data_IF_338135415583
#
_entry.id   IF_338135415583
#
_cell.length_a   1.000
_cell.length_b   1.000
_cell.length_c   1.000
_cell.angle_alpha   90.00
_cell.angle_beta   90.00
_cell.angle_gamma   90.00
#
_symmetry.space_group_name_H-M   'P 1'
#
loop_
_entity.id
_entity.type
_entity.pdbx_description
1 polymer ?
#
# COMPACT_ATOMS: atom_id res chain seq x y z
N UNK A 1 -18.62 -15.90 -33.45
CA UNK A 1 -19.64 -16.13 -32.51
C UNK A 1 -20.00 -14.97 -31.95
N UNK A 2 -20.47 -13.65 -31.84
CA UNK A 2 -20.26 -12.54 -31.37
C UNK A 2 -21.52 -12.15 -30.19
N UNK A 3 -20.54 -11.52 -29.13
CA UNK A 3 -21.49 -11.12 -27.69
C UNK A 3 -22.84 -10.79 -27.86
N UNK A 4 -23.54 -11.02 -27.22
CA UNK A 4 -25.55 -10.71 -27.12
C UNK A 4 -25.35 -9.12 -26.48
N UNK A 5 -26.03 -8.39 -27.08
CA UNK A 5 -26.33 -6.82 -26.84
C UNK A 5 -27.36 -6.61 -25.67
N UNK A 6 -27.18 -5.82 -24.35
CA UNK A 6 -27.55 -5.79 -23.24
C UNK A 6 -28.93 -4.51 -23.70
N UNK A 7 -30.48 -5.14 -23.40
CA UNK A 7 -31.34 -4.77 -23.51
C UNK A 7 -31.59 -3.14 -22.68
N UNK A 8 -32.17 -2.52 -23.10
CA UNK A 8 -32.16 -1.11 -22.54
C UNK A 8 -33.58 -0.78 -22.29
N UNK A 9 -33.65 -0.45 -20.49
CA UNK A 9 -35.01 -0.24 -20.38
C UNK A 9 -34.70 1.71 -19.88
N UNK A 10 -36.12 2.39 -20.38
CA UNK A 10 -35.67 3.13 -20.46
C UNK A 10 -36.67 3.75 -19.44
N UNK A 11 -36.38 4.89 -18.71
CA UNK A 11 -37.92 5.39 -17.50
C UNK A 11 -37.60 7.16 -17.25
N UNK A 12 -38.48 8.03 -17.47
CA UNK A 12 -38.59 9.34 -17.91
C UNK A 12 -37.96 10.53 -17.41
N UNK A 13 -37.36 11.52 -17.68
CA UNK A 13 -37.19 12.88 -17.35
C UNK A 13 -38.33 13.52 -16.65
N UNK A 14 -37.59 14.13 -15.60
CA UNK A 14 -39.10 15.45 -15.38
C UNK A 14 -38.21 15.89 -14.60
N UNK A 15 -37.73 17.41 -14.75
CA UNK A 15 -37.15 18.85 -14.69
C UNK A 15 -38.14 19.60 -14.27
N UNK A 16 -38.26 20.25 -13.06
CA UNK A 16 -38.69 21.81 -13.20
C UNK A 16 -38.07 22.73 -12.75
N UNK A 17 -37.76 23.89 -13.68
CA UNK A 17 -37.03 25.20 -13.41
C UNK A 17 -37.10 25.47 -12.28
N UNK A 18 -36.95 26.34 -11.88
CA UNK A 18 -37.09 27.66 -11.31
C UNK A 18 -35.69 28.65 -10.56
N UNK A 19 -36.05 29.77 -11.48
CA UNK A 19 -35.64 31.25 -11.67
C UNK A 19 -34.45 31.40 -9.97
N UNK A 20 -33.27 31.99 -10.97
CA UNK A 20 -32.67 33.36 -9.93
C UNK A 20 -33.41 34.48 -9.92
N UNK A 21 -33.19 35.57 -9.36
CA UNK A 21 -33.28 36.68 -8.95
C UNK A 21 -31.97 37.45 -9.04
N UNK A 22 -31.40 38.04 -9.85
CA UNK A 22 -30.50 39.23 -9.83
C UNK A 22 -30.25 40.18 -8.30
N UNK A 23 -28.92 40.11 -8.01
CA UNK A 23 -28.82 41.07 -7.25
C UNK A 23 -27.56 41.93 -7.71
N UNK A 24 -27.26 43.59 -8.12
CA UNK A 24 -26.58 44.33 -8.86
C UNK A 24 -25.42 45.09 -7.50
N UNK A 25 -24.60 44.53 -7.62
CA UNK A 25 -23.25 45.83 -7.55
C UNK A 25 -23.29 46.26 -5.86
N UNK A 26 -22.43 46.30 -5.12
CA UNK A 26 -21.94 47.52 -4.35
C UNK A 26 -19.89 46.90 -4.21
N UNK A 27 -19.48 47.78 -4.72
CA UNK A 27 -18.00 48.35 -4.85
C UNK A 27 -17.83 48.64 -3.14
N UNK A 28 -17.01 48.48 -2.37
CA UNK A 28 -16.26 48.55 -1.25
C UNK A 28 -14.66 48.73 -1.11
N UNK A 29 -14.35 49.64 -0.93
CA UNK A 29 -12.77 50.44 -1.31
C UNK A 29 -12.56 49.15 -0.14
N UNK A 30 -10.84 49.05 -0.41
CA UNK A 30 -10.12 48.91 0.59
C UNK A 30 -9.53 49.66 1.71
N UNK A 31 -8.80 49.06 3.05
CA UNK A 31 -7.81 50.23 3.52
C UNK A 31 -6.32 49.40 3.23
N UNK A 32 -5.44 49.57 2.48
CA UNK A 32 -4.24 48.97 2.64
C UNK A 32 -3.64 49.22 4.48
N UNK A 33 -3.23 48.61 4.92
CA UNK A 33 -2.46 48.20 6.22
C UNK A 33 -0.90 48.18 6.06
N UNK A 34 0.25 48.89 6.14
CA UNK A 34 1.43 48.87 5.91
C UNK A 34 1.93 49.13 7.48
N UNK A 35 3.19 48.30 7.61
CA UNK A 35 3.89 48.86 9.01
C UNK A 35 4.04 47.10 9.63
N UNK A 36 5.63 46.94 10.18
CA UNK A 36 7.27 47.77 9.75
C UNK A 36 7.69 45.89 9.90
N UNK A 37 8.95 46.10 9.45
CA UNK A 37 10.30 45.11 9.20
C UNK A 37 10.77 45.22 10.50
N UNK A 38 11.07 44.32 11.59
CA UNK A 38 11.54 44.32 12.34
C UNK A 38 12.88 43.26 12.10
N UNK A 39 13.63 43.79 12.26
CA UNK A 39 15.45 43.64 12.16
C UNK A 39 15.53 42.56 13.43
N UNK A 40 16.14 41.04 12.61
CA UNK A 40 16.35 40.29 13.90
C UNK A 40 18.21 40.51 13.52
N UNK A 41 18.69 41.05 15.08
CA UNK A 41 20.19 40.49 15.29
C UNK A 41 20.64 39.24 15.66
N UNK A 42 21.25 38.63 14.66
CA UNK A 42 22.63 37.78 14.44
C UNK A 42 23.47 37.45 15.70
N UNK A 43 23.36 36.44 16.23
CA UNK A 43 24.38 35.95 17.37
C UNK A 43 25.57 34.40 16.70
N UNK A 44 26.54 34.65 17.52
CA UNK A 44 27.70 34.13 16.55
C UNK A 44 27.85 32.62 16.73
N UNK A 45 28.51 31.38 15.52
CA UNK A 45 28.58 30.15 15.65
C UNK A 45 29.74 30.24 16.97
N UNK A 46 29.58 28.94 17.92
CA UNK A 46 30.55 28.68 18.87
C UNK A 46 31.11 27.21 18.23
N UNK A 47 32.36 27.45 18.11
CA UNK A 47 33.46 26.36 17.41
C UNK A 47 33.51 24.94 18.64
N UNK A 48 33.66 23.86 18.05
CA UNK A 48 33.75 23.23 19.12
C UNK A 48 35.17 22.55 19.72
N UNK A 49 35.79 22.48 20.52
CA UNK A 49 37.12 21.93 20.42
C UNK A 49 37.60 20.63 19.45
N UNK A 50 38.83 20.23 19.34
CA UNK A 50 39.30 19.35 18.71
C UNK A 50 40.19 18.46 20.19
N UNK A 51 40.41 17.39 20.11
CA UNK A 51 40.79 16.55 20.89
C UNK A 51 41.41 15.19 20.08
N UNK A 52 42.72 15.03 19.87
CA UNK A 52 43.47 13.82 18.58
C UNK A 52 43.38 12.40 19.37
N UNK A 53 43.60 11.66 18.70
CA UNK A 53 44.01 9.90 19.43
C UNK A 53 45.03 9.48 19.75
N UNK A 54 44.85 9.06 20.91
CA UNK A 54 46.23 7.78 21.47
C UNK A 54 45.42 6.55 21.87
N UNK A 55 46.38 5.20 20.71
CA UNK A 55 46.52 4.03 20.77
C UNK A 55 48.15 4.33 21.01
N UNK A 56 48.71 3.08 21.83
CA UNK A 56 48.26 1.78 22.26
C UNK A 56 49.11 1.39 23.43
N UNK A 57 48.71 0.44 23.75
CA UNK A 57 50.02 0.00 24.97
C UNK A 57 49.30 -1.71 24.91
N UNK A 58 49.96 -2.61 24.46
CA UNK A 58 49.70 -4.08 24.40
C UNK A 58 50.39 -3.97 26.02
N UNK A 59 49.95 -5.39 27.02
CA UNK A 59 50.51 -5.85 27.96
C UNK A 59 49.42 -7.63 27.76
N UNK A 60 50.22 -8.05 27.63
CA UNK A 60 49.63 -9.55 27.92
C UNK A 60 50.08 -9.66 29.66
N UNK A 61 49.08 -10.75 29.93
CA UNK A 61 49.28 -11.95 31.27
C UNK A 61 48.25 -12.74 31.34
N UNK A 62 48.87 -13.82 31.62
CA UNK A 62 47.86 -14.93 31.21
C UNK A 62 47.04 -15.70 32.81
N UNK A 63 45.87 -16.24 31.80
CA UNK A 63 45.09 -17.21 32.64
C UNK A 63 44.75 -17.38 34.26
N UNK A 64 44.07 -17.11 34.53
CA UNK A 64 43.52 -17.81 36.20
C UNK A 64 42.05 -18.12 35.87
N UNK A 65 41.50 -19.64 35.55
CA UNK A 65 40.15 -20.32 35.65
C UNK A 65 39.27 -19.75 36.67
N UNK A 66 38.09 -19.69 36.50
CA UNK A 66 37.46 -19.30 37.77
C UNK A 66 35.97 -19.38 37.11
N UNK A 67 35.45 -20.53 37.89
CA UNK A 67 34.09 -21.03 37.45
C UNK A 67 32.81 -20.20 37.79
N UNK A 68 32.74 -18.78 36.51
CA UNK A 68 31.44 -18.13 36.97
C UNK A 68 30.68 -18.02 35.94
N UNK A 69 29.44 -18.88 36.44
CA UNK A 69 28.04 -18.69 36.16
C UNK A 69 28.15 -17.40 35.51
N UNK A 70 28.35 -16.91 33.98
CA UNK A 70 27.19 -15.36 33.70
C UNK A 70 26.02 -15.72 33.70
N UNK A 71 25.04 -15.07 33.94
CA UNK A 71 23.72 -15.20 33.60
C UNK A 71 23.38 -15.35 32.23
N UNK A 72 22.97 -16.23 30.80
CA UNK A 72 22.67 -15.98 29.51
C UNK A 72 22.24 -14.82 29.51
N UNK A 73 23.14 -13.70 28.69
CA UNK A 73 22.12 -12.88 28.42
C UNK A 73 21.42 -13.67 26.84
N UNK A 74 20.13 -13.97 27.19
CA UNK A 74 19.51 -13.79 26.60
C UNK A 74 19.10 -12.80 25.32
N UNK A 75 20.24 -13.15 24.03
CA UNK A 75 20.13 -12.57 23.09
C UNK A 75 18.74 -12.82 22.01
N UNK A 76 18.12 -11.85 22.60
CA UNK A 76 16.65 -11.62 21.76
C UNK A 76 17.07 -11.65 20.06
N UNK A 77 17.19 -12.97 19.63
CA UNK A 77 17.88 -13.00 18.19
C UNK A 77 16.42 -12.09 17.48
N UNK A 78 16.37 -10.61 17.46
CA UNK A 78 15.85 -9.76 16.53
C UNK A 78 15.47 -10.21 15.15
N UNK A 79 14.52 -10.98 14.85
CA UNK A 79 13.97 -12.17 13.58
C UNK A 79 14.54 -10.82 12.59
N UNK A 80 14.97 -11.03 11.42
CA UNK A 80 15.37 -10.53 10.35
C UNK A 80 14.18 -9.94 9.34
N UNK A 81 14.24 -8.96 9.67
CA UNK A 81 12.26 -8.22 8.84
C UNK A 81 12.35 -9.28 7.52
N UNK A 82 10.78 -9.99 6.62
CA UNK A 82 10.66 -10.37 5.91
C UNK A 82 11.37 -9.78 4.91
N UNK A 83 11.49 -10.59 3.76
CA UNK A 83 12.00 -9.63 2.25
C UNK A 83 10.25 -9.22 2.09
N UNK A 84 10.31 -8.16 1.19
CA UNK A 84 8.62 -7.87 1.01
C UNK A 84 8.22 -9.03 -0.45
N UNK A 85 9.11 -9.29 -0.73
CA UNK A 85 8.47 -10.97 -2.31
C UNK A 85 8.91 -11.67 -1.27
N UNK A 86 8.19 -12.94 -1.80
CA UNK A 86 9.03 -14.24 -1.60
C UNK A 86 8.78 -15.42 -2.84
N UNK A 87 9.32 -15.77 -3.44
CA UNK A 87 8.99 -16.88 -4.38
C UNK A 87 8.06 -18.33 -4.24
N UNK A 88 7.45 -19.11 -4.83
CA UNK A 88 6.68 -20.26 -4.60
C UNK A 88 7.63 -21.00 -4.08
N UNK A 89 9.04 -21.27 -4.41
CA UNK A 89 9.93 -22.14 -3.56
C UNK A 89 9.90 -22.06 -1.97
N UNK A 90 10.14 -20.40 -1.92
CA UNK A 90 10.05 -19.93 -0.45
C UNK A 90 8.75 -20.40 0.48
N UNK A 91 7.72 -20.65 -0.14
CA UNK A 91 6.49 -20.62 0.12
C UNK A 91 6.49 -22.55 0.64
N UNK A 92 6.96 -23.31 -0.75
CA UNK A 92 5.94 -24.83 -0.78
C UNK A 92 7.66 -24.67 0.43
N UNK A 93 8.84 -24.58 0.49
CA UNK A 93 9.82 -25.54 1.44
C UNK A 93 9.75 -25.33 2.93
N UNK A 94 8.13 -24.35 3.74
CA UNK A 94 8.29 -24.25 4.42
C UNK A 94 6.73 -24.71 4.62
N UNK A 95 5.99 -24.82 3.50
CA UNK A 95 4.80 -25.60 3.94
C UNK A 95 5.54 -27.12 3.79
N UNK A 96 6.34 -27.23 3.55
CA UNK A 96 6.71 -28.72 3.27
C UNK A 96 5.56 -29.77 2.46
N UNK A 97 5.85 -31.43 3.01
CA UNK A 97 4.29 -32.15 2.13
C UNK A 97 3.11 -32.21 3.03
N UNK A 98 3.28 -31.95 4.94
CA UNK A 98 2.21 -31.37 5.37
C UNK A 98 1.06 -30.56 5.30
N UNK A 99 1.67 -29.63 4.44
CA UNK A 99 1.05 -28.35 4.35
C UNK A 99 1.23 -27.19 5.90
N UNK A 100 1.16 -26.03 5.92
CA UNK A 100 0.76 -25.17 7.22
C UNK A 100 0.95 -25.72 8.51
N UNK A 101 0.91 -27.01 8.86
CA UNK A 101 0.42 -27.60 10.06
C UNK A 101 1.52 -27.44 11.06
N UNK A 102 1.61 -27.29 11.85
CA UNK A 102 2.72 -26.98 12.93
C UNK A 102 3.66 -25.72 12.83
N UNK A 103 3.53 -25.62 11.50
CA UNK A 103 4.79 -24.27 11.07
C UNK A 103 4.35 -23.06 11.79
N UNK A 104 5.09 -21.89 11.81
CA UNK A 104 4.57 -20.27 12.45
C UNK A 104 3.99 -19.65 10.94
N UNK A 105 3.96 -20.63 9.56
CA UNK A 105 3.86 -19.76 8.17
C UNK A 105 2.20 -19.42 8.20
N UNK A 106 1.71 -18.65 7.97
CA UNK A 106 0.08 -18.27 7.88
C UNK A 106 -0.09 -17.75 6.44
N UNK A 107 -0.86 -18.56 5.51
CA UNK A 107 -1.08 -18.45 4.15
C UNK A 107 -2.27 -17.45 3.76
N UNK A 108 -2.67 -16.58 3.55
CA UNK A 108 -3.66 -15.24 3.37
C UNK A 108 -3.92 -15.39 2.17
N UNK A 109 -5.23 -15.93 1.61
CA UNK A 109 -5.81 -15.82 0.13
C UNK A 109 -6.80 -14.89 0.07
N UNK A 110 -6.16 -13.97 -0.31
CA UNK A 110 -7.23 -12.73 -1.01
C UNK A 110 -8.34 -12.80 -2.30
N UNK A 111 -9.82 -13.17 -1.61
CA UNK A 111 -10.29 -13.41 -2.67
C UNK A 111 -11.60 -13.80 -2.61
N UNK A 112 -12.68 -14.47 -3.40
CA UNK A 112 -14.60 -14.99 -3.36
C UNK A 112 -14.43 -16.23 -2.15
N UNK A 113 -15.25 -16.58 -1.72
CA UNK A 113 -15.67 -17.57 -1.47
C UNK A 113 -15.78 -18.67 -2.19
N UNK A 114 -16.07 -18.29 -3.39
CA UNK A 114 -16.18 -19.30 -4.43
C UNK A 114 -14.44 -19.68 -5.30
N UNK A 115 -13.84 -18.69 -5.54
CA UNK A 115 -12.55 -18.99 -6.12
C UNK A 115 -11.40 -19.88 -5.25
N UNK A 116 -11.35 -19.56 -3.47
CA UNK A 116 -10.93 -20.29 -2.20
C UNK A 116 -11.21 -21.75 -2.74
N UNK A 117 -12.78 -21.85 -2.65
CA UNK A 117 -12.94 -23.32 -2.76
C UNK A 117 -12.89 -24.17 -4.00
N UNK A 118 -13.14 -23.05 -5.09
CA UNK A 118 -12.39 -24.17 -6.44
C UNK A 118 -10.92 -24.12 -6.42
N UNK A 119 -9.89 -23.33 -6.05
CA UNK A 119 -8.73 -23.90 -5.87
C UNK A 119 -7.74 -22.88 -4.97
N UNK A 120 -6.81 -23.34 -3.87
CA UNK A 120 -5.89 -22.63 -2.91
C UNK A 120 -4.97 -23.32 -3.19
N UNK A 121 -3.59 -22.15 -2.67
CA UNK A 121 -2.51 -23.02 -1.66
C UNK A 121 -2.96 -23.75 -0.26
N UNK A 122 -2.28 -25.08 -0.47
CA UNK A 122 -2.61 -26.07 0.75
C UNK A 122 -2.27 -25.21 1.63
N UNK A 123 -3.16 -25.15 2.57
CA UNK A 123 -2.71 -24.39 4.11
C UNK A 123 -3.15 -23.07 4.18
N UNK A 124 -3.86 -22.22 2.80
CA UNK A 124 -4.18 -20.58 2.86
C UNK A 124 -5.79 -20.62 3.60
N UNK A 125 -5.54 -19.35 3.98
CA UNK A 125 -6.87 -19.29 4.71
C UNK A 125 -7.42 -18.07 4.38
N UNK A 126 -9.01 -18.26 3.83
CA UNK A 126 -9.41 -17.29 2.80
C UNK A 126 -9.58 -16.04 3.67
N UNK A 127 -9.52 -14.69 2.99
CA UNK A 127 -9.96 -13.24 3.50
C UNK A 127 -10.94 -12.64 2.28
N UNK A 128 -11.74 -12.15 3.04
CA UNK A 128 -12.79 -11.31 1.93
C UNK A 128 -12.27 -9.85 1.98
N UNK A 129 -11.73 -8.94 0.64
CA UNK A 129 -11.84 -7.95 0.43
C UNK A 129 -11.78 -6.99 1.32
N UNK A 130 -12.81 -6.97 1.47
CA UNK A 130 -14.40 -6.01 2.13
C UNK A 130 -14.31 -5.71 3.61
N UNK A 131 -13.86 -6.82 4.45
CA UNK A 131 -13.07 -7.08 5.59
C UNK A 131 -11.89 -6.50 6.53
N UNK A 132 -10.76 -6.26 4.94
CA UNK A 132 -9.65 -5.94 5.32
C UNK A 132 -9.50 -4.50 4.55
N UNK A 133 -10.75 -3.81 3.81
CA UNK A 133 -10.61 -2.53 3.02
C UNK A 133 -12.56 -2.37 2.86
N UNK A 134 -12.64 -1.82 3.82
CA UNK A 134 -14.03 -1.88 3.79
C UNK A 134 -14.04 -0.08 3.10
N UNK A 135 -16.00 0.03 2.71
CA UNK A 135 -16.17 1.17 2.88
C UNK A 135 -16.50 2.10 4.32
N UNK A 136 -15.73 3.41 4.09
CA UNK A 136 -15.77 4.25 5.12
C UNK A 136 -15.83 5.63 4.77
N UNK A 137 -16.62 6.29 5.20
CA UNK A 137 -17.37 7.84 4.95
C UNK A 137 -17.68 8.37 3.79
N UNK A 138 -18.40 7.15 2.70
CA UNK A 138 -18.73 6.70 1.92
C UNK A 138 -17.28 6.79 0.43
N UNK A 139 -16.32 6.15 0.77
CA UNK A 139 -15.13 5.88 0.37
C UNK A 139 -14.65 4.16 0.39
N UNK A 140 -14.76 3.68 -0.86
CA UNK A 140 -14.39 2.61 -0.81
C UNK A 140 -12.91 2.01 -0.07
N UNK A 141 -12.49 1.04 0.01
CA UNK A 141 -11.59 0.16 0.02
C UNK A 141 -10.61 0.52 1.34
N UNK A 142 -11.16 1.75 2.09
CA UNK A 142 -10.33 2.33 2.92
C UNK A 142 -9.71 1.62 3.90
N UNK A 143 -8.80 2.30 4.95
CA UNK A 143 -7.80 1.39 6.27
C UNK A 143 -9.37 0.79 7.00
N UNK A 144 -9.27 -0.26 7.36
CA UNK A 144 -10.24 -0.68 8.68
C UNK A 144 -10.16 -0.52 10.10
N UNK A 145 -11.17 -0.58 10.58
CA UNK A 145 -11.05 -0.35 12.18
C UNK A 145 -9.98 -1.29 12.38
N UNK A 146 -9.23 -1.49 12.97
CA UNK A 146 -8.31 -1.87 13.94
C UNK A 146 -8.78 -3.08 15.03
N UNK A 147 -9.83 -3.02 15.57
CA UNK A 147 -10.86 -3.78 16.11
C UNK A 147 -11.02 -5.48 15.03
N UNK A 148 -11.72 -4.78 14.37
CA UNK A 148 -12.18 -5.10 12.89
C UNK A 148 -11.07 -5.92 12.50
N UNK A 149 -10.37 -5.77 12.08
CA UNK A 149 -8.62 -5.86 11.68
C UNK A 149 -8.41 -7.21 12.69
N UNK A 150 -8.24 -7.29 13.36
CA UNK A 150 -7.51 -7.84 14.32
C UNK A 150 -8.26 -9.38 14.88
N UNK A 151 -10.26 -8.55 15.01
CA UNK A 151 -10.54 -9.97 14.98
C UNK A 151 -10.49 -10.76 13.71
N UNK A 152 -10.76 -10.18 12.60
CA UNK A 152 -10.42 -10.87 11.05
C UNK A 152 -9.23 -11.60 10.91
N UNK A 153 -8.05 -11.15 11.65
CA UNK A 153 -6.57 -11.86 11.69
C UNK A 153 -6.93 -13.34 12.27
N UNK A 154 -7.09 -12.85 13.93
CA UNK A 154 -7.56 -13.91 14.48
C UNK A 154 -8.30 -15.17 14.21
N UNK A 155 -9.28 -14.60 13.10
CA UNK A 155 -10.13 -15.90 12.72
C UNK A 155 -9.33 -16.50 11.77
N UNK A 156 -8.41 -16.27 11.13
CA UNK A 156 -7.39 -16.23 9.78
C UNK A 156 -6.39 -17.31 10.48
N UNK A 157 -6.51 -17.32 11.87
CA UNK A 157 -5.33 -17.94 12.89
C UNK A 157 -3.89 -17.44 13.09
N UNK A 158 -4.09 -15.97 13.02
CA UNK A 158 -2.71 -15.39 12.92
C UNK A 158 -2.13 -14.60 14.10
N UNK A 159 -1.54 -15.18 14.44
CA UNK A 159 -1.10 -14.66 15.89
C UNK A 159 0.39 -14.03 15.77
N UNK A 160 0.63 -13.39 16.86
CA UNK A 160 2.24 -13.02 17.18
C UNK A 160 3.17 -12.89 16.95
N UNK A 161 3.58 -14.48 16.51
CA UNK A 161 4.31 -14.97 16.31
C UNK A 161 4.48 -15.56 15.05
N UNK A 162 3.32 -15.07 13.69
CA UNK A 162 3.02 -16.09 12.93
C UNK A 162 4.67 -14.99 11.68
N UNK A 163 4.37 -15.86 10.39
CA UNK A 163 4.89 -15.60 9.89
C UNK A 163 3.99 -15.21 8.56
N UNK A 164 4.33 -14.00 8.58
CA UNK A 164 2.39 -14.20 7.10
C UNK A 164 3.18 -13.72 5.88
N UNK A 165 2.29 -14.20 4.77
CA UNK A 165 2.56 -14.37 3.33
C UNK A 165 0.99 -14.45 2.67
N UNK A 166 1.01 -13.03 2.10
CA UNK A 166 -0.50 -12.92 1.14
C UNK A 166 -0.35 -12.84 -0.45
N UNK A 167 -1.40 -13.68 -0.65
CA UNK A 167 -1.32 -13.93 -2.01
C UNK A 167 -3.02 -13.92 -2.60
N UNK A 168 -3.51 -13.54 -3.78
CA UNK A 168 -4.09 -13.54 -4.06
C UNK A 168 -4.80 -14.43 -5.68
N UNK A 169 -6.31 -14.49 -5.35
CA UNK A 169 -6.49 -15.45 -6.60
C UNK A 169 -6.79 -14.59 -7.97
N UNK A 170 -6.66 -13.44 -8.11
CA UNK A 170 -7.03 -12.57 -9.09
C UNK A 170 -5.37 -12.38 -9.30
N UNK A 171 -5.06 -12.10 -10.67
CA UNK A 171 -4.09 -11.13 -11.55
C UNK A 171 -4.31 -9.84 -12.40
N UNK A 172 -3.52 -8.46 -12.39
CA UNK A 172 -2.73 -8.37 -11.29
C UNK A 172 -2.92 -8.88 -10.29
N UNK A 173 -1.51 -8.85 -8.88
CA UNK A 173 -1.98 -9.15 -7.43
C UNK A 173 -2.19 -7.71 -6.44
N UNK A 174 -2.87 -7.09 -6.94
CA UNK A 174 -3.40 -5.48 -6.17
C UNK A 174 -4.51 -5.76 -4.83
N UNK A 175 -4.91 -7.22 -4.91
CA UNK A 175 -5.85 -7.00 -3.14
C UNK A 175 -4.55 -7.49 -2.40
N UNK A 176 -3.53 -8.49 -2.79
CA UNK A 176 -2.51 -9.09 -1.89
C UNK A 176 -1.73 -7.84 -1.52
N UNK A 177 -1.53 -6.91 -2.88
CA UNK A 177 -0.17 -5.75 -2.21
C UNK A 177 -1.66 -5.01 -1.04
N UNK A 178 -2.75 -4.70 -1.60
CA UNK A 178 -3.43 -4.17 -0.51
C UNK A 178 -3.84 -4.44 1.02
N UNK A 179 -3.70 -5.80 0.86
CA UNK A 179 -3.80 -6.73 2.41
C UNK A 179 -2.51 -6.29 3.24
N UNK A 180 -1.12 -6.76 1.99
CA UNK A 180 0.17 -5.95 2.48
C UNK A 180 0.22 -4.88 3.44
N UNK A 181 -0.32 -3.36 2.37
CA UNK A 181 -0.37 -3.21 3.12
C UNK A 181 -0.87 -1.71 4.23
N UNK A 182 -2.04 -2.96 4.08
CA UNK A 182 -3.33 -3.07 5.12
C UNK A 182 -2.25 -3.55 7.11
N UNK A 183 -1.35 -4.85 6.50
CA UNK A 183 -0.86 -5.24 7.29
C UNK A 183 0.04 -4.20 7.81
N UNK A 184 0.67 -3.84 7.35
CA UNK A 184 2.11 -2.78 7.64
C UNK A 184 1.70 -1.44 8.34
N UNK A 185 0.61 -1.16 7.46
CA UNK A 185 -0.29 -0.03 8.30
C UNK A 185 -0.49 -0.12 9.73
N UNK A 186 -0.81 -1.35 10.52
CA UNK A 186 -0.89 -1.23 11.28
C UNK A 186 0.32 -2.70 12.43
N UNK A 187 1.41 -2.61 11.29
CA UNK A 187 2.80 -2.33 12.62
C UNK A 187 2.65 -3.87 12.32
N UNK A 188 2.53 -4.79 10.98
CA UNK A 188 2.44 -6.45 10.85
C UNK A 188 3.38 -6.44 9.38
N UNK A 189 4.08 -5.16 9.08
CA UNK A 189 5.08 -5.16 8.03
C UNK A 189 5.91 -6.32 7.77
N UNK A 190 6.74 -6.33 9.09
CA UNK A 190 7.72 -6.45 9.00
C UNK A 190 7.84 -8.51 9.52
N UNK A 191 6.98 -8.97 9.14
CA UNK A 191 6.82 -10.32 9.49
C UNK A 191 5.26 -10.97 8.16
N UNK A 192 5.12 -9.74 7.20
CA UNK A 192 4.91 -10.09 6.16
C UNK A 192 5.57 -9.84 4.87
N UNK A 193 5.23 -10.85 3.92
CA UNK A 193 5.05 -10.55 2.38
C UNK A 193 4.12 -11.18 1.58
N UNK A 194 4.21 -10.61 0.17
CA UNK A 194 3.81 -11.34 -0.95
C UNK A 194 4.15 -12.10 -1.54
N UNK A 195 3.22 -13.08 -1.88
CA UNK A 195 4.05 -13.91 -2.56
C UNK A 195 3.81 -13.68 -4.17
N UNK A 196 5.43 -13.76 -4.66
CA UNK A 196 4.90 -13.39 -5.89
C UNK A 196 4.60 -14.16 -6.80
N UNK A 197 4.00 -13.56 -8.19
CA UNK A 197 3.22 -14.57 -9.04
C UNK A 197 2.02 -14.78 -8.68
N UNK A 198 1.58 -14.62 -7.02
CA UNK A 198 0.47 -15.07 -6.20
C UNK A 198 0.13 -16.79 -7.24
N UNK A 199 -1.08 -16.83 -6.48
CA UNK A 199 -1.94 -18.38 -7.12
C UNK A 199 -1.59 -18.42 -8.41
N UNK A 200 -1.72 -17.38 -10.07
CA UNK A 200 -1.32 -17.59 -11.31
C UNK A 200 0.00 -18.20 -11.46
N UNK A 201 1.21 -17.75 -10.45
CA UNK A 201 2.24 -18.15 -10.87
C UNK A 201 2.60 -19.12 -10.59
N UNK A 202 1.68 -19.70 -8.75
CA UNK A 202 1.53 -21.30 -8.31
C UNK A 202 1.13 -21.91 -9.26
N UNK A 203 0.25 -21.61 -9.73
CA UNK A 203 -0.78 -22.82 -10.95
C UNK A 203 0.54 -23.13 -11.84
N UNK A 204 0.87 -21.92 -12.75
CA UNK A 204 2.05 -22.12 -13.96
C UNK A 204 3.09 -22.61 -13.56
N UNK A 205 3.71 -22.77 -12.39
CA UNK A 205 4.35 -23.81 -12.06
C UNK A 205 3.99 -25.20 -11.65
N UNK A 206 2.94 -25.62 -11.87
CA UNK A 206 2.44 -26.82 -11.48
C UNK A 206 2.15 -27.77 -10.53
N UNK A 207 2.58 -26.62 -9.11
CA UNK A 207 2.19 -26.97 -8.02
C UNK A 207 0.87 -27.24 -7.24
N UNK A 208 1.15 -27.92 -6.48
CA UNK A 208 0.04 -28.66 -5.49
C UNK A 208 -1.33 -27.45 -5.61
N UNK A 209 -2.82 -27.66 -5.89
CA UNK A 209 -3.72 -26.78 -5.05
C UNK A 209 -4.44 -27.84 -4.30
N UNK A 210 -5.08 -27.31 -2.92
CA UNK A 210 -6.09 -27.92 -2.10
C UNK A 210 -7.33 -26.95 -2.81
N UNK A 211 -8.41 -27.83 -2.51
CA UNK A 211 -9.95 -27.57 -2.66
C UNK A 211 -10.95 -27.40 -1.72
N UNK A 212 -11.91 -27.09 -1.12
CA UNK A 212 -12.69 -26.96 -0.47
C UNK A 212 -12.72 -26.12 0.88
N UNK A 213 -13.41 -25.76 1.34
CA UNK A 213 -13.61 -25.11 2.83
C UNK A 213 -12.48 -25.61 3.55
N UNK A 214 -11.91 -24.74 4.36
CA UNK A 214 -10.64 -25.14 5.82
C UNK A 214 -11.53 -24.97 6.67
N UNK A 215 -10.80 -25.57 7.96
CA UNK A 215 -11.34 -25.34 9.56
C UNK A 215 -9.47 -24.66 9.84
N UNK A 216 -9.78 -23.39 10.39
CA UNK A 216 -8.94 -22.25 11.40
C UNK A 216 -9.13 -22.60 12.81
N UNK A 217 -8.11 -22.97 13.23
CA UNK A 217 -7.88 -22.61 15.31
C UNK A 217 -7.56 -21.22 14.33
N UNK A 218 -8.22 -20.64 15.57
CA UNK A 218 -8.17 -19.01 16.27
C UNK A 218 -6.90 -18.42 16.85
N UNK A 219 -6.38 -17.48 16.04
CA UNK A 219 -4.98 -17.20 16.38
C UNK A 219 -5.43 -16.04 17.67
N UNK A 220 -4.27 -15.47 18.04
CA UNK A 220 -4.06 -14.39 19.12
C UNK A 220 -3.13 -13.30 18.90
N UNK A 221 -3.53 -12.11 19.26
CA UNK A 221 -3.01 -10.43 18.54
C UNK A 221 -2.99 -10.03 19.15
N UNK A 222 -1.72 -9.32 19.65
CA UNK A 222 -2.83 -8.02 20.85
C UNK A 222 -3.24 -6.88 20.11
N UNK A 223 -3.59 -5.92 20.65
CA UNK A 223 -4.71 -4.53 20.01
C UNK A 223 -3.51 -3.96 18.62
N UNK A 224 -3.88 -3.82 17.58
CA UNK A 224 -3.58 -3.26 16.64
C UNK A 224 -3.86 -2.03 16.70
N UNK A 225 -2.23 -0.92 16.07
CA UNK A 225 -2.23 0.00 16.36
C UNK A 225 -1.93 1.19 14.73
N UNK A 226 -2.47 2.18 14.06
CA UNK A 226 -2.14 2.41 13.00
C UNK A 226 -0.36 3.25 13.21
N UNK A 227 0.22 2.73 12.28
CA UNK A 227 1.62 3.44 12.36
C UNK A 227 1.42 4.48 11.31
N UNK A 228 2.39 5.95 11.60
CA UNK A 228 2.15 6.63 10.58
C UNK A 228 2.96 6.79 9.46
N UNK A 229 3.06 7.48 8.34
CA UNK A 229 4.10 7.63 6.95
C UNK A 229 3.79 6.71 5.92
N UNK A 230 2.76 5.83 6.10
CA UNK A 230 1.78 5.18 4.48
C UNK A 230 1.11 5.59 4.23
N UNK A 231 0.39 6.51 4.48
CA UNK A 231 -1.01 6.79 4.02
C UNK A 231 -0.83 8.64 4.02
N UNK A 232 -1.50 9.58 3.13
CA UNK A 232 -1.07 10.95 2.90
C UNK A 232 -2.89 10.68 2.46
N UNK A 233 -3.70 11.63 2.82
CA UNK A 233 -4.60 12.49 2.83
C UNK A 233 -4.74 13.94 1.48
N UNK A 234 -5.93 14.17 0.91
CA UNK A 234 -5.92 15.46 -0.06
C UNK A 234 -5.39 16.32 0.26
N UNK A 235 -5.70 16.43 1.58
CA UNK A 235 -4.84 18.11 1.74
C UNK A 235 -3.00 17.73 1.90
N UNK A 236 -2.34 16.83 2.50
CA UNK A 236 -0.98 16.24 2.30
C UNK A 236 -0.57 15.83 1.14
N UNK A 237 -1.65 15.75 -0.27
CA UNK A 237 -0.97 15.50 -1.77
C UNK A 237 -1.35 17.02 -2.09
N UNK A 238 -2.07 17.53 -1.85
CA UNK A 238 -2.32 19.02 -2.22
C UNK A 238 -1.14 20.07 -1.82
N UNK A 239 -0.58 19.63 -0.76
CA UNK A 239 0.94 20.32 -0.16
C UNK A 239 1.93 19.66 -0.93
N UNK A 240 2.50 18.77 -1.29
CA UNK A 240 3.13 17.77 -2.24
C UNK A 240 2.84 18.42 -3.61
N UNK A 241 2.33 18.95 -4.02
CA UNK A 241 1.98 19.42 -5.77
C UNK A 241 2.52 21.28 -5.45
N UNK A 242 2.00 21.51 -4.69
CA UNK A 242 2.76 23.27 -4.27
C UNK A 242 4.09 22.82 -4.35
N UNK A 243 4.82 22.25 -3.21
CA UNK A 243 5.90 22.36 -3.10
C UNK A 243 6.70 21.39 -4.33
N UNK A 244 6.25 21.26 -5.40
CA UNK A 244 6.95 21.32 -6.73
C UNK A 244 8.41 19.77 -6.66
N UNK A 245 8.04 18.61 -5.14
CA UNK A 245 9.20 18.07 -5.24
C UNK A 245 8.55 16.68 -4.84
N UNK A 246 7.09 16.38 -5.11
CA UNK A 246 6.61 15.25 -5.22
C UNK A 246 6.26 14.52 -6.38
N UNK A 247 6.13 13.35 -6.70
CA UNK A 247 5.77 12.67 -8.02
C UNK A 247 4.65 12.03 -7.62
N UNK A 248 3.25 12.44 -7.90
CA UNK A 248 2.49 12.02 -7.71
C UNK A 248 1.94 11.37 -9.41
N UNK A 249 1.52 9.84 -8.86
CA UNK A 249 1.38 8.68 -9.67
C UNK A 249 0.40 7.86 -9.67
N UNK A 250 -0.50 8.17 -11.00
CA UNK A 250 -2.16 7.22 -11.27
C UNK A 250 -1.78 6.10 -11.70
N UNK A 251 -2.19 5.18 -10.72
CA UNK A 251 -2.08 3.56 -11.01
C UNK A 251 -2.95 3.14 -12.40
N UNK A 252 -4.11 4.05 -12.59
CA UNK A 252 -4.99 3.81 -13.14
C UNK A 252 -4.62 3.52 -14.77
N UNK A 253 -5.58 2.87 -15.56
CA UNK A 253 -5.13 2.84 -17.08
C UNK A 253 -5.45 4.02 -17.89
N UNK A 254 -4.41 4.33 -19.06
CA UNK A 254 -4.89 5.77 -19.55
C UNK A 254 -6.15 6.40 -19.66
N UNK A 255 -6.96 5.42 -20.21
CA UNK A 255 -8.15 6.63 -20.38
C UNK A 255 -8.76 7.04 -19.49
N UNK A 256 -8.18 6.77 -17.92
CA UNK A 256 -9.10 7.25 -17.08
C UNK A 256 -8.27 8.26 -16.80
N UNK A 257 -6.85 8.20 -16.60
CA UNK A 257 -5.85 9.46 -16.06
C UNK A 257 -6.09 10.12 -17.67
N UNK A 258 -6.45 10.10 -18.83
CA UNK A 258 -6.37 11.39 -19.70
C UNK A 258 -7.94 11.69 -19.71
N UNK A 259 -9.15 10.79 -18.61
CA UNK A 259 -10.35 11.71 -18.77
C UNK A 259 -11.42 10.78 -20.18
N UNK A 260 -10.73 10.42 -20.77
CA UNK A 260 -11.90 9.66 -21.46
C UNK A 260 -12.63 8.64 -21.29
N UNK A 261 -12.45 8.28 -20.18
CA UNK A 261 -13.42 7.03 -19.40
C UNK A 261 -13.31 7.70 -17.93
N UNK A 262 -14.45 7.58 -17.23
CA UNK A 262 -14.88 7.60 -15.54
C UNK A 262 -15.53 6.80 -15.28
N UNK A 263 -15.45 5.76 -13.89
CA UNK A 263 -15.93 5.38 -12.94
C UNK A 263 -17.34 6.12 -12.37
N UNK A 264 -18.24 6.24 -13.02
CA UNK A 264 -19.51 7.14 -12.67
C UNK A 264 -20.22 6.99 -11.24
N UNK A 265 -20.06 5.75 -10.79
CA UNK A 265 -20.37 5.04 -9.36
C UNK A 265 -19.49 5.75 -8.02
N UNK A 266 -18.20 5.46 -8.58
CA UNK A 266 -17.40 6.17 -7.52
C UNK A 266 -16.33 7.17 -7.72
N UNK A 267 -16.52 8.19 -8.94
CA UNK A 267 -15.82 9.49 -8.86
C UNK A 267 -17.09 10.40 -9.24
N UNK A 268 -16.39 11.69 -9.17
CA UNK A 268 -17.50 12.64 -9.43
C UNK A 268 -17.39 13.58 -10.38
N UNK A 269 -16.82 13.29 -11.15
CA UNK A 269 -15.66 13.56 -12.56
C UNK A 269 -14.44 13.00 -12.87
N UNK A 270 -14.64 12.68 -14.30
CA UNK A 270 -13.23 12.58 -15.28
C UNK A 270 -11.69 13.32 -14.79
N UNK A 271 -10.77 12.64 -15.28
CA UNK A 271 -9.85 13.16 -15.07
C UNK A 271 -8.57 12.64 -13.88
N UNK A 272 -7.80 13.90 -13.52
CA UNK A 272 -6.15 12.97 -12.68
C UNK A 272 -6.12 14.31 -11.87
N UNK A 273 -5.30 14.15 -11.02
CA UNK A 273 -4.42 15.53 -9.99
C UNK A 273 -3.73 16.08 -10.97
N UNK A 274 -3.28 17.34 -10.59
CA UNK A 274 -2.82 18.24 -11.88
C UNK A 274 -1.17 18.23 -11.39
N UNK A 275 -0.76 17.66 -12.69
CA UNK A 275 0.75 17.24 -12.47
C UNK A 275 1.25 15.93 -12.21
N UNK A 276 -0.40 15.01 -12.50
CA UNK A 276 0.14 13.66 -11.95
C UNK A 276 0.85 12.71 -13.25
N UNK A 277 1.56 12.01 -13.47
CA UNK A 277 2.32 10.85 -13.88
C UNK A 277 1.35 9.62 -13.82
N UNK A 278 1.32 8.73 -15.16
CA UNK A 278 0.92 7.43 -15.12
C UNK A 278 1.53 6.52 -15.08
N UNK A 279 1.39 5.90 -14.37
CA UNK A 279 2.15 4.21 -14.63
C UNK A 279 1.48 3.24 -14.44
N UNK A 280 0.41 2.79 -15.32
CA UNK A 280 -0.75 1.57 -15.31
C UNK A 280 -0.49 0.71 -14.48
N UNK A 281 -0.92 0.03 -13.49
CA UNK A 281 -0.39 -1.30 -12.27
C UNK A 281 -0.28 -2.82 -13.27
N UNK A 282 -1.14 -2.67 -14.50
CA UNK A 282 -0.76 -3.49 -15.30
C UNK A 282 0.69 -4.08 -15.94
N UNK A 283 0.78 -2.59 -15.96
CA UNK A 283 2.45 -2.84 -16.77
C UNK A 283 3.64 -3.25 -15.34
N UNK A 284 3.73 -3.03 -14.54
CA UNK A 284 4.27 -3.75 -13.60
C UNK A 284 4.43 -5.07 -13.08
N UNK A 285 3.46 -6.09 -13.51
CA UNK A 285 3.51 -7.27 -13.73
C UNK A 285 3.72 -7.87 -15.47
N UNK A 286 4.39 -9.18 -14.91
CA UNK A 286 4.02 -9.81 -15.95
C UNK A 286 2.89 -10.52 -16.55
N UNK A 287 2.82 -11.88 -17.69
CA UNK A 287 1.65 -12.47 -17.90
C UNK A 287 1.48 -13.62 -16.84
N UNK A 288 2.44 -13.79 -16.18
CA UNK A 288 2.29 -14.90 -15.16
C UNK A 288 2.05 -14.44 -13.48
N UNK A 289 2.15 -12.97 -13.90
CA UNK A 289 1.24 -12.21 -12.57
C UNK A 289 2.72 -12.08 -11.40
N UNK A 290 3.96 -12.14 -11.95
CA UNK A 290 5.26 -11.91 -11.01
C UNK A 290 5.47 -10.62 -11.46
N UNK A 291 5.54 -9.88 -10.46
CA UNK A 291 6.44 -7.97 -10.29
C UNK A 291 7.73 -8.66 -11.31
N UNK A 292 7.61 -7.38 -12.61
CA UNK A 292 8.59 -7.31 -13.58
C UNK A 292 9.98 -7.18 -12.58
N UNK A 293 10.80 -7.68 -13.44
CA UNK A 293 12.17 -7.41 -12.89
C UNK A 293 12.76 -6.03 -12.51
N UNK A 294 13.59 -5.46 -11.35
CA UNK A 294 14.30 -3.99 -11.31
C UNK A 294 14.17 -3.27 -12.78
N UNK A 295 15.07 -3.86 -13.47
CA UNK A 295 15.45 -3.71 -14.87
C UNK A 295 14.09 -2.76 -15.92
N UNK A 296 13.05 -3.62 -16.11
CA UNK A 296 11.93 -3.29 -16.41
C UNK A 296 10.82 -2.40 -15.50
N UNK A 297 10.93 -2.12 -14.40
CA UNK A 297 10.29 -1.60 -13.53
C UNK A 297 10.66 -0.61 -13.52
N UNK A 298 12.29 -0.29 -13.54
CA UNK A 298 12.65 1.31 -13.74
C UNK A 298 12.52 2.09 -14.79
N UNK A 299 12.54 1.07 -16.27
CA UNK A 299 12.31 1.77 -17.45
C UNK A 299 10.88 2.25 -17.42
N UNK A 300 9.87 1.46 -16.70
CA UNK A 300 8.47 1.93 -16.97
C UNK A 300 8.34 3.25 -15.95
N UNK A 301 8.70 3.16 -14.73
CA UNK A 301 8.57 4.64 -14.15
C UNK A 301 9.71 5.49 -14.66
N UNK A 302 10.63 6.06 -15.45
CA UNK A 302 11.74 6.45 -15.87
C UNK A 302 10.40 6.93 -17.58
N UNK A 303 9.67 5.92 -18.02
CA UNK A 303 8.95 6.63 -19.59
C UNK A 303 8.14 7.69 -18.80
N UNK A 304 7.63 7.24 -17.32
CA UNK A 304 6.54 8.21 -17.18
C UNK A 304 6.97 9.42 -16.38
N UNK A 305 8.17 9.60 -16.99
CA UNK A 305 9.47 10.13 -16.41
C UNK A 305 9.15 10.71 -14.76
N UNK A 306 9.49 9.42 -13.85
CA UNK A 306 9.59 9.82 -12.29
C UNK A 306 10.99 9.39 -12.48
N UNK A 307 11.62 10.40 -11.39
CA UNK A 307 13.07 10.70 -11.37
C UNK A 307 13.43 9.24 -10.03
N UNK A 308 14.42 8.66 -10.57
CA UNK A 308 14.52 7.60 -9.50
C UNK A 308 15.09 8.07 -7.94
N UNK A 309 14.45 7.20 -6.58
CA UNK A 309 14.87 8.13 -5.26
C UNK A 309 13.91 8.59 -4.91
N UNK A 310 13.38 9.82 -5.83
CA UNK A 310 12.72 10.77 -5.19
C UNK A 310 11.16 10.22 -4.91
N UNK A 311 10.45 10.90 -3.48
CA UNK A 311 9.18 10.83 -3.06
C UNK A 311 8.70 9.92 -4.26
N UNK A 312 7.41 9.34 -3.50
CA UNK A 312 6.28 9.41 -4.91
C UNK A 312 4.62 9.11 -4.02
N UNK A 313 3.83 9.61 -4.43
CA UNK A 313 2.74 9.33 -3.78
C UNK A 313 1.60 8.83 -4.98
N UNK A 314 1.37 7.83 -4.55
CA UNK A 314 0.65 6.47 -5.47
C UNK A 314 -0.79 6.81 -5.18
N UNK A 315 -1.59 7.18 -6.45
CA UNK A 315 -3.38 6.81 -6.21
C UNK A 315 -4.09 6.09 -7.15
N UNK A 316 -5.15 5.90 -7.23
CA UNK A 316 -5.68 5.13 -8.10
C UNK A 316 -7.14 5.47 -8.65
N UNK A 317 -8.08 4.79 -8.50
CA UNK A 317 -9.19 5.23 -8.49
C UNK A 317 -9.93 4.77 -6.68
N UNK A 318 -9.63 3.82 -5.95
CA UNK A 318 -9.86 3.80 -4.58
C UNK A 318 -9.06 3.26 -3.83
N UNK A 319 -7.48 3.36 -4.16
CA UNK A 319 -6.29 2.91 -3.58
C UNK A 319 -6.02 1.22 -3.60
N UNK A 320 -7.03 0.66 -4.47
CA UNK A 320 -6.55 -0.88 -4.75
C UNK A 320 -5.22 -0.86 -5.71
N UNK A 321 -5.29 -0.57 -7.01
CA UNK A 321 -4.56 -0.56 -8.03
C UNK A 321 -3.01 0.22 -7.28
N UNK A 322 -3.18 0.86 -6.77
CA UNK A 322 -2.16 2.32 -6.24
C UNK A 322 -1.33 1.47 -5.27
N UNK A 323 -2.14 0.24 -4.54
CA UNK A 323 -1.40 -0.70 -3.64
C UNK A 323 -0.16 -0.87 -4.30
N UNK A 324 -0.36 -1.74 -5.45
CA UNK A 324 0.78 -2.46 -6.30
C UNK A 324 1.93 -1.57 -6.89
N UNK A 325 1.24 -0.23 -7.30
CA UNK A 325 2.12 0.57 -7.57
C UNK A 325 3.23 1.02 -5.92
N UNK A 326 2.56 1.24 -5.29
CA UNK A 326 3.61 1.23 -3.90
C UNK A 326 4.56 0.12 -3.58
N UNK A 327 4.16 -1.01 -3.74
CA UNK A 327 4.59 -2.41 -3.88
C UNK A 327 6.08 -1.68 -5.15
N UNK A 328 5.65 -1.74 -6.05
CA UNK A 328 6.67 -1.79 -6.82
C UNK A 328 7.78 -0.48 -7.14
N UNK A 329 6.77 0.57 -6.33
CA UNK A 329 7.90 2.01 -6.38
C UNK A 329 8.78 1.37 -5.31
N UNK A 330 8.36 0.70 -3.93
CA UNK A 330 9.49 0.18 -3.20
C UNK A 330 10.47 -1.09 -3.19
N UNK A 331 10.24 -1.69 -4.36
CA UNK A 331 11.62 -2.53 -5.35
C UNK A 331 12.31 -1.69 -5.48
N UNK A 332 11.77 -0.47 -6.30
CA UNK A 332 12.85 0.70 -7.01
C UNK A 332 13.51 1.53 -5.91
N UNK A 333 13.44 1.09 -4.71
CA UNK A 333 13.76 1.94 -3.53
C UNK A 333 13.18 3.71 -3.38
N UNK A 334 12.18 4.11 -4.31
CA UNK A 334 11.56 5.30 -3.78
C UNK A 334 10.59 5.03 -2.46
N UNK A 335 11.12 6.16 -1.54
CA UNK A 335 10.18 6.63 -0.45
C UNK A 335 8.97 7.06 -1.25
N UNK A 336 7.89 5.98 -0.68
CA UNK A 336 6.21 6.06 -1.21
C UNK A 336 5.27 6.29 -0.03
N UNK A 337 4.38 7.21 -0.25
CA UNK A 337 2.71 7.14 0.45
C UNK A 337 1.60 6.21 -0.30
N UNK A 338 0.99 6.31 0.37
CA UNK A 338 -0.62 5.85 -0.74
C UNK A 338 -1.67 6.84 -0.21
N UNK A 339 -1.92 7.31 -1.08
CA UNK A 339 -3.70 8.64 -1.01
C UNK A 339 -4.53 7.25 -0.95
N UNK A 340 -5.07 7.08 0.00
CA UNK A 340 -5.99 6.14 0.72
C UNK A 340 -6.81 6.17 -0.21
N UNK A 341 -7.89 7.57 -0.08
CA UNK A 341 -9.06 7.88 -1.13
C UNK A 341 -9.27 7.63 -2.14
N UNK A 342 -7.77 8.28 -2.92
CA UNK A 342 -7.45 8.03 -3.90
C UNK A 342 -8.45 9.03 -5.03
N UNK A 343 -8.38 8.60 -6.30
CA UNK A 343 -9.32 9.86 -7.38
C UNK A 343 -11.09 10.04 -6.71
N UNK A 344 -11.42 8.59 -6.25
CA UNK A 344 -12.74 9.05 -5.05
C UNK A 344 -12.50 10.00 -4.33
N UNK A 345 -12.11 10.03 -3.40
CA UNK A 345 -12.15 11.49 -2.46
C UNK A 345 -11.69 12.47 -3.11
N UNK A 346 -10.17 12.55 -4.22
CA UNK A 346 -10.25 14.40 -5.29
C UNK A 346 -10.89 14.49 -5.66
N UNK A 347 -12.13 13.82 -6.36
CA UNK A 347 -13.19 13.86 -7.49
C UNK A 347 -13.98 14.85 -6.58
N UNK A 348 -14.25 14.05 -5.63
CA UNK A 348 -15.60 14.77 -4.57
C UNK A 348 -15.55 15.88 -4.10
N UNK A 349 -14.29 16.55 -4.13
CA UNK A 349 -14.01 17.82 -3.87
C UNK A 349 -13.46 18.40 -5.13
N UNK A 350 -14.76 19.36 -5.07
CA UNK A 350 -15.23 20.34 -6.50
C UNK A 350 -14.15 21.52 -6.48
N UNK A 351 -13.62 21.65 -4.91
CA UNK A 351 -12.47 23.06 -4.63
C UNK A 351 -10.97 22.23 -4.97
N UNK A 352 -11.17 21.12 -5.39
CA UNK A 352 -9.45 20.71 -5.65
C UNK A 352 -9.75 20.65 -7.17
N UNK A 353 -8.31 21.39 -7.91
CA UNK A 353 -8.40 21.52 -9.08
C UNK A 353 -8.39 19.82 -9.46
N UNK A 354 -8.82 19.78 -11.17
CA UNK A 354 -8.40 18.20 -11.85
C UNK A 354 -8.14 18.57 -13.26
N UNK A 355 -7.28 18.08 -13.41
CA UNK A 355 -6.81 18.19 -15.49
C UNK A 355 -7.34 16.51 -15.78
N UNK A 356 -7.76 17.14 -17.38
CA UNK A 356 -8.15 16.03 -18.46
C UNK A 356 -6.83 16.20 -19.32
#
# INVERSE_FOLDING_TARGET
>A
MAPPPWIGVAIPNQNPCSRLPNLRSRRSHAPSILIPTTRIPSMPRSRPPRFAPLLPILAGLAVLAGAGCSPGTDQVVEASPAPLLVSADWVQERLGDGGAEGSALVLLHVGSDSSFVAGHIPGARPLALQRFAPEVNGLGTEMPDPADLRELLEEAGVSVDSRIVVYSATHPPQFAARLYLTLEHFGMGAQSSILDGGLRGWEGEGRPLATGAVTVERGSLPELTPRPGLLVDHDGVAARIADAGAQVVDARDPQFWTGEAHLQQRAARPGRIPGARNVPFRSLVDDSGHFLDEAALRARFTEAGIEPGEPVVAYCHVGQQASLLTVAARLLGHPVQLYDGSWEDWSQRLELQAEN
#
